data_IF_602479710443
#
_entry.id   IF_602479710443
#
_cell.length_a   1.000
_cell.length_b   1.000
_cell.length_c   1.000
_cell.angle_alpha   90.00
_cell.angle_beta   90.00
_cell.angle_gamma   90.00
#
_symmetry.space_group_name_H-M   'P 1'
#
loop_
_entity.id
_entity.type
_entity.pdbx_description
1 polymer ?
#
# COMPACT_ATOMS: atom_id res chain seq x y z
N UNK A 1 -20.44 -3.85 38.95
CA UNK A 1 -20.92 -3.12 38.05
C UNK A 1 -20.83 -4.37 36.44
N UNK A 2 -22.27 -4.54 36.21
CA UNK A 2 -22.13 -5.18 35.01
C UNK A 2 -21.81 -4.78 33.36
N UNK A 3 -21.35 -3.38 33.48
CA UNK A 3 -20.56 -2.49 32.42
C UNK A 3 -19.22 -2.43 32.38
N UNK A 4 -18.61 -3.01 33.63
CA UNK A 4 -16.88 -3.40 33.96
C UNK A 4 -16.95 -4.82 33.40
N UNK A 5 -17.10 -5.80 33.32
CA UNK A 5 -17.22 -7.01 33.05
C UNK A 5 -16.78 -7.19 31.45
N UNK A 6 -15.14 -7.80 31.58
CA UNK A 6 -14.73 -7.74 30.34
C UNK A 6 -15.87 -7.93 28.81
N UNK A 7 -16.59 -9.14 28.78
CA UNK A 7 -17.61 -9.05 28.14
C UNK A 7 -18.28 -8.08 27.23
N UNK A 8 -18.27 -7.02 28.64
CA UNK A 8 -19.20 -5.77 28.25
C UNK A 8 -18.55 -4.84 27.71
N UNK A 9 -17.22 -4.84 27.89
CA UNK A 9 -16.30 -3.87 27.01
C UNK A 9 -15.82 -3.65 25.79
N UNK A 10 -16.19 -3.06 25.02
CA UNK A 10 -15.93 -2.49 23.91
C UNK A 10 -14.40 -2.03 23.83
N UNK A 11 -13.29 -1.91 22.85
CA UNK A 11 -12.58 -1.17 22.98
C UNK A 11 -12.46 -0.11 21.68
N UNK A 12 -12.07 1.11 21.53
CA UNK A 12 -12.00 2.06 21.01
C UNK A 12 -10.61 1.08 19.46
N UNK A 13 -11.68 1.61 18.28
CA UNK A 13 -10.65 1.08 16.85
C UNK A 13 -10.60 2.27 16.28
N UNK A 14 -9.47 2.53 15.78
CA UNK A 14 -9.38 3.38 14.70
C UNK A 14 -10.10 2.74 13.81
N UNK A 15 -10.16 4.17 12.50
CA UNK A 15 -10.78 3.79 11.53
C UNK A 15 -9.63 3.74 10.43
N UNK A 16 -9.94 2.45 9.46
CA UNK A 16 -8.62 2.45 8.49
C UNK A 16 -9.30 2.02 6.63
N UNK A 17 -8.21 2.13 6.16
CA UNK A 17 -8.26 1.86 4.57
C UNK A 17 -8.33 0.42 4.70
N UNK A 18 -9.26 0.00 3.72
CA UNK A 18 -9.62 -1.80 3.64
C UNK A 18 -9.47 -1.63 2.39
N UNK A 19 -9.09 -3.05 1.83
CA UNK A 19 -9.25 -3.74 0.64
C UNK A 19 -10.05 -4.08 -0.03
N UNK A 20 -11.57 -3.93 -0.40
CA UNK A 20 -12.58 -4.68 -0.58
C UNK A 20 -12.62 -5.81 -1.89
N UNK A 21 -11.11 -5.94 -2.57
CA UNK A 21 -10.94 -6.73 -3.78
C UNK A 21 -10.92 -5.65 -4.89
N UNK A 22 -12.45 -4.59 -5.14
CA UNK A 22 -12.47 -4.18 -6.16
C UNK A 22 -12.12 -2.65 -5.87
N UNK A 23 -12.02 -1.91 -4.74
CA UNK A 23 -11.60 -0.54 -4.21
C UNK A 23 -11.20 -0.68 -2.78
N UNK A 24 -10.58 0.53 -2.50
CA UNK A 24 -10.14 0.81 -1.05
C UNK A 24 -11.28 1.38 -0.36
N UNK A 25 -11.41 1.24 0.58
CA UNK A 25 -13.07 1.91 1.48
C UNK A 25 -12.31 2.20 2.95
N UNK A 26 -12.61 2.76 3.33
CA UNK A 26 -12.69 3.16 4.78
C UNK A 26 -13.55 2.88 5.52
N UNK A 27 -13.28 1.57 6.72
CA UNK A 27 -14.02 1.44 7.72
C UNK A 27 -13.76 2.34 8.95
N UNK A 28 -15.45 2.28 9.44
CA UNK A 28 -15.41 3.64 9.90
C UNK A 28 -14.69 3.39 11.80
N UNK A 29 -14.48 4.12 12.09
CA UNK A 29 -14.12 3.82 13.87
C UNK A 29 -15.13 2.85 14.45
N UNK A 30 -15.01 2.38 15.61
CA UNK A 30 -15.21 2.03 16.86
C UNK A 30 -14.97 2.75 18.08
N UNK A 31 -16.40 3.69 18.44
CA UNK A 31 -15.94 4.37 19.43
C UNK A 31 -15.45 3.58 20.68
N UNK A 32 -16.28 2.55 20.98
CA UNK A 32 -16.30 1.37 21.99
C UNK A 32 -16.97 2.23 23.35
N UNK A 33 -16.38 1.90 24.68
CA UNK A 33 -17.00 2.00 26.16
C UNK A 33 -16.02 1.72 26.99
N UNK A 34 -14.84 1.59 26.66
CA UNK A 34 -13.98 1.25 27.50
C UNK A 34 -13.45 2.22 28.49
N UNK A 35 -13.12 2.68 29.75
CA UNK A 35 -12.83 3.56 30.28
C UNK A 35 -11.39 3.88 30.60
N UNK A 36 -10.93 4.95 30.71
CA UNK A 36 -9.63 5.52 30.86
C UNK A 36 -9.45 5.67 32.22
N UNK A 37 -8.32 4.21 32.80
CA UNK A 37 -8.83 3.39 34.44
C UNK A 37 -8.61 5.26 35.02
N UNK A 38 -7.32 5.79 34.56
CA UNK A 38 -6.72 6.73 35.37
C UNK A 38 -7.60 8.23 35.66
N UNK A 39 -7.87 8.67 34.45
CA UNK A 39 -9.03 9.85 34.15
C UNK A 39 -10.03 9.22 34.84
N UNK A 40 -10.49 8.72 34.71
CA UNK A 40 -11.81 7.82 35.67
C UNK A 40 -11.49 8.18 37.29
N UNK A 41 -10.48 7.44 37.82
CA UNK A 41 -10.45 7.25 39.50
C UNK A 41 -10.06 8.81 39.98
N UNK A 42 -9.37 10.26 38.90
CA UNK A 42 -9.27 11.08 39.59
C UNK A 42 -10.60 11.98 39.48
N UNK A 43 -11.59 11.44 38.32
CA UNK A 43 -12.32 12.57 38.38
C UNK A 43 -13.66 11.89 39.24
N UNK A 44 -13.99 10.74 39.70
CA UNK A 44 -14.31 10.45 40.65
C UNK A 44 -13.96 10.94 42.00
N UNK A 45 -12.65 10.53 42.46
CA UNK A 45 -12.06 11.66 43.53
C UNK A 45 -11.97 12.77 44.09
N UNK A 46 -11.83 13.11 42.30
CA UNK A 46 -12.46 15.07 42.48
C UNK A 46 -14.11 15.13 43.06
N UNK A 47 -14.85 14.60 42.54
CA UNK A 47 -16.27 14.63 42.61
C UNK A 47 -16.43 13.92 44.37
N UNK A 48 -15.90 13.26 44.79
CA UNK A 48 -16.04 12.74 46.05
C UNK A 48 -15.53 14.24 47.20
N UNK A 49 -14.67 14.33 46.84
CA UNK A 49 -13.95 15.69 47.66
C UNK A 49 -15.05 17.12 47.87
N UNK A 50 -15.65 17.23 46.53
CA UNK A 50 -16.43 18.18 46.30
C UNK A 50 -17.72 17.90 46.86
N UNK A 51 -18.13 16.94 47.68
CA UNK A 51 -19.30 15.97 47.96
C UNK A 51 -21.07 16.08 46.57
N UNK A 52 -20.05 15.51 45.55
CA UNK A 52 -20.99 15.16 44.65
C UNK A 52 -21.00 13.65 44.42
N UNK A 53 -22.46 13.72 44.60
CA UNK A 53 -23.62 12.24 44.90
C UNK A 53 -23.30 11.69 43.65
N UNK A 54 -23.04 12.24 42.32
CA UNK A 54 -23.03 11.37 40.72
C UNK A 54 -22.14 12.20 40.04
N UNK A 55 -21.85 11.36 39.41
CA UNK A 55 -21.07 12.20 38.14
C UNK A 55 -21.09 11.50 36.57
N UNK A 56 -21.31 12.21 35.44
CA UNK A 56 -21.22 11.56 34.62
C UNK A 56 -19.82 11.50 33.57
N UNK A 57 -19.78 10.17 34.02
CA UNK A 57 -18.30 10.06 33.06
C UNK A 57 -18.15 10.53 31.54
N UNK A 58 -19.11 10.31 30.91
CA UNK A 58 -19.49 10.88 29.47
C UNK A 58 -18.88 12.36 29.42
N UNK A 59 -19.40 12.90 29.98
CA UNK A 59 -18.92 14.13 30.06
C UNK A 59 -17.96 15.11 30.38
N UNK A 60 -17.26 13.91 31.55
CA UNK A 60 -16.02 14.14 31.85
C UNK A 60 -14.94 13.66 30.89
N UNK A 61 -15.44 13.02 29.92
CA UNK A 61 -14.52 12.42 29.09
C UNK A 61 -13.70 11.14 29.55
N UNK A 62 -14.44 10.23 30.47
CA UNK A 62 -13.50 9.22 30.76
C UNK A 62 -13.29 7.92 29.87
N UNK A 63 -13.89 7.70 28.88
CA UNK A 63 -13.84 6.66 27.79
C UNK A 63 -13.13 7.15 26.98
N UNK A 64 -12.24 5.77 26.86
CA UNK A 64 -11.37 5.98 25.91
C UNK A 64 -12.04 6.41 24.20
N UNK A 65 -11.14 6.90 23.19
CA UNK A 65 -11.37 7.37 22.10
C UNK A 65 -10.46 6.81 20.91
N UNK A 66 -11.07 6.33 19.13
CA UNK A 66 -10.26 6.33 18.73
C UNK A 66 -9.48 7.86 18.41
N UNK A 67 -8.11 7.47 17.79
CA UNK A 67 -6.96 8.26 17.53
C UNK A 67 -7.23 8.81 15.64
N UNK A 68 -8.12 8.03 15.20
CA UNK A 68 -8.13 7.80 13.63
C UNK A 68 -9.23 8.08 13.54
N UNK A 69 -10.00 9.25 12.68
CA UNK A 69 -11.67 8.73 12.84
C UNK A 69 -11.88 9.27 10.95
N UNK A 70 -13.08 8.56 10.73
CA UNK A 70 -13.26 8.28 8.93
C UNK A 70 -13.91 9.84 8.36
N UNK A 71 -13.76 10.69 9.24
CA UNK A 71 -13.63 12.40 8.98
C UNK A 71 -12.50 12.74 8.38
N UNK A 72 -11.11 12.35 9.10
CA UNK A 72 -10.11 12.36 8.83
C UNK A 72 -9.76 12.19 7.22
N UNK A 73 -8.77 13.91 7.49
CA UNK A 73 -8.99 14.46 6.05
C UNK A 73 -7.15 13.35 4.83
N UNK A 74 -7.07 13.28 6.22
CA UNK A 74 -5.60 12.18 5.97
C UNK A 74 -5.82 11.25 5.10
N UNK A 75 -6.53 10.19 5.98
CA UNK A 75 -7.23 9.16 5.31
C UNK A 75 -8.08 9.16 4.40
N UNK A 76 -8.92 9.80 3.91
CA UNK A 76 -9.58 10.10 2.53
C UNK A 76 -8.73 10.36 1.65
N UNK A 77 -7.62 11.38 1.74
CA UNK A 77 -6.67 11.92 1.02
C UNK A 77 -5.85 10.58 0.41
N UNK A 78 -5.83 9.50 1.60
CA UNK A 78 -5.07 8.65 1.35
C UNK A 78 -5.61 7.59 0.13
N UNK A 79 -7.04 7.19 0.97
CA UNK A 79 -7.85 6.46 0.17
C UNK A 79 -8.26 6.65 -1.23
N UNK A 80 -8.83 8.10 -1.32
CA UNK A 80 -8.80 8.01 -3.09
C UNK A 80 -7.41 8.35 -3.94
N UNK A 81 -6.29 8.70 -3.25
CA UNK A 81 -5.13 7.88 -3.91
C UNK A 81 -4.71 7.16 -4.72
N UNK A 82 -4.95 5.62 -3.03
CA UNK A 82 -4.46 4.49 -3.68
C UNK A 82 -5.28 3.93 -4.64
N UNK A 83 -6.83 4.59 -4.68
CA UNK A 83 -8.15 4.40 -5.28
C UNK A 83 -7.34 4.60 -6.79
N UNK A 84 -6.95 5.82 -6.75
CA UNK A 84 -6.48 6.66 -8.13
C UNK A 84 -4.81 5.53 -9.31
N UNK A 85 -4.32 5.77 -8.12
CA UNK A 85 -3.25 4.26 -8.65
C UNK A 85 -3.21 3.23 -9.27
N UNK A 86 -4.36 2.37 -8.43
CA UNK A 86 -4.76 1.25 -8.98
C UNK A 86 -5.66 0.91 -9.98
N UNK A 87 -6.15 2.13 -10.55
CA UNK A 87 -7.00 2.14 -11.63
C UNK A 87 -5.84 1.94 -13.21
N UNK A 88 -4.90 2.86 -12.74
CA UNK A 88 -3.61 2.16 -13.93
C UNK A 88 -3.13 1.04 -14.32
N UNK A 89 -3.35 1.03 -15.29
CA UNK A 89 -2.71 -0.32 -16.44
C UNK A 89 -1.57 0.24 -17.00
N UNK A 90 -0.25 -0.65 -16.93
CA UNK A 90 0.79 -0.32 -17.42
C UNK A 90 1.20 -1.35 -18.20
N UNK A 91 1.52 -1.58 -19.85
CA UNK A 91 1.98 -2.98 -20.61
C UNK A 91 2.98 -2.52 -21.14
N UNK A 92 3.66 -3.64 -20.39
CA UNK A 92 5.10 -3.47 -20.80
C UNK A 92 5.02 -4.58 -22.50
N UNK A 93 5.42 -3.65 -23.08
CA UNK A 93 5.72 -4.25 -24.59
C UNK A 93 7.34 -5.04 -24.67
N UNK A 94 7.53 -6.79 -24.96
CA UNK A 94 9.05 -6.83 -25.18
C UNK A 94 8.78 -7.50 -26.79
N UNK A 95 8.00 -7.04 -27.54
CA UNK A 95 7.74 -7.39 -29.23
C UNK A 95 7.35 -8.63 -28.99
N UNK A 96 7.71 -9.61 -28.42
CA UNK A 96 7.15 -10.80 -28.40
C UNK A 96 6.45 -11.17 -27.62
N UNK A 97 6.15 -11.01 -26.89
CA UNK A 97 5.37 -11.21 -25.17
C UNK A 97 5.26 -9.92 -24.62
N UNK A 98 3.99 -9.86 -23.42
CA UNK A 98 3.66 -8.47 -22.95
C UNK A 98 3.79 -8.64 -21.35
N UNK A 99 3.89 -7.56 -20.86
CA UNK A 99 4.07 -8.09 -19.12
C UNK A 99 3.47 -7.05 -18.73
N UNK A 100 2.32 -7.22 -17.96
CA UNK A 100 1.52 -6.21 -17.08
C UNK A 100 1.26 -5.89 -15.54
N UNK A 101 1.31 -4.60 -15.18
CA UNK A 101 1.50 -4.14 -14.05
C UNK A 101 -0.16 -3.51 -14.16
N UNK A 102 -0.80 -3.75 -13.16
CA UNK A 102 -2.23 -3.83 -12.77
C UNK A 102 -2.30 -3.45 -11.59
N UNK A 103 -3.61 -3.54 -11.17
CA UNK A 103 -3.69 -3.58 -9.73
C UNK A 103 -3.16 -4.73 -8.45
N UNK A 104 -3.64 -5.88 -9.17
CA UNK A 104 -2.71 -6.98 -8.33
C UNK A 104 -1.26 -6.88 -7.80
N UNK A 105 -0.49 -6.18 -8.62
CA UNK A 105 0.71 -5.67 -8.09
C UNK A 105 0.81 -4.29 -7.20
N UNK A 106 0.04 -3.43 -7.91
CA UNK A 106 0.29 -1.92 -7.24
C UNK A 106 -0.01 -1.63 -6.22
N UNK A 107 -1.21 -2.49 -5.78
CA UNK A 107 -2.03 -2.62 -4.37
C UNK A 107 -0.88 -3.27 -3.70
N UNK A 108 0.19 -4.06 -3.88
CA UNK A 108 1.14 -4.29 -2.43
C UNK A 108 2.24 -3.62 -2.59
N UNK A 109 2.31 -2.81 -3.37
CA UNK A 109 3.49 -1.58 -3.17
C UNK A 109 3.49 -0.06 -2.15
N UNK A 110 2.12 0.00 -1.74
CA UNK A 110 1.92 1.08 -0.78
C UNK A 110 2.65 1.14 0.15
N UNK A 111 3.58 2.05 0.40
CA UNK A 111 4.14 2.52 1.48
C UNK A 111 3.65 4.23 2.19
N UNK A 112 3.88 5.08 3.06
CA UNK A 112 3.93 5.55 3.64
C UNK A 112 5.06 6.88 3.98
N UNK A 113 5.09 7.98 3.70
CA UNK A 113 5.81 8.70 3.69
C UNK A 113 6.41 9.18 5.65
N UNK A 114 7.18 10.25 5.61
CA UNK A 114 6.94 10.34 7.28
C UNK A 114 6.26 11.11 7.81
N UNK A 115 5.34 11.73 6.60
CA UNK A 115 4.22 12.65 6.88
C UNK A 115 2.59 11.93 6.52
N UNK A 116 2.83 10.47 6.62
CA UNK A 116 1.53 9.41 6.89
C UNK A 116 0.98 9.40 5.56
N UNK A 117 1.63 10.39 4.33
CA UNK A 117 1.11 9.76 2.66
C UNK A 117 1.41 9.12 2.34
N UNK A 118 0.40 8.63 1.62
CA UNK A 118 0.34 7.19 0.95
C UNK A 118 1.36 7.32 -0.38
N UNK A 119 2.63 6.56 -0.67
CA UNK A 119 3.26 6.41 -1.60
C UNK A 119 3.54 4.94 -2.28
N UNK A 120 4.16 4.84 -3.57
CA UNK A 120 4.53 3.66 -4.01
C UNK A 120 5.79 3.84 -3.09
N UNK A 121 5.84 2.18 -2.67
CA UNK A 121 7.35 1.99 -2.03
C UNK A 121 8.20 1.64 -2.96
N UNK A 122 9.48 2.78 -3.35
CA UNK A 122 10.11 2.58 -4.46
C UNK A 122 11.53 1.00 -3.74
N UNK A 123 11.62 0.34 -2.98
CA UNK A 123 11.96 -1.33 -2.89
C UNK A 123 11.20 -2.43 -3.54
N UNK A 124 10.17 -1.56 -3.16
CA UNK A 124 9.23 -3.18 -3.40
C UNK A 124 9.14 -2.71 -5.00
N UNK A 125 8.74 -1.94 -5.67
CA UNK A 125 8.76 -1.86 -7.08
C UNK A 125 9.96 -2.19 -7.83
N UNK A 126 11.46 -1.78 -7.13
CA UNK A 126 12.84 -2.44 -7.31
C UNK A 126 13.00 -3.66 -7.65
N UNK A 127 12.07 -4.70 -6.39
CA UNK A 127 12.18 -6.10 -6.48
C UNK A 127 11.47 -6.46 -7.92
N UNK A 128 10.29 -5.49 -8.29
CA UNK A 128 9.44 -6.07 -9.00
C UNK A 128 10.64 -5.59 -10.89
N UNK A 129 11.19 -4.66 -10.97
CA UNK A 129 11.77 -4.78 -12.15
C UNK A 129 13.11 -5.12 -11.94
N UNK A 130 13.76 -6.06 -11.00
CA UNK A 130 14.38 -6.68 -10.67
C UNK A 130 14.46 -8.06 -11.39
N UNK A 131 12.99 -8.37 -10.92
CA UNK A 131 12.57 -9.90 -11.55
C UNK A 131 12.04 -9.71 -12.68
N UNK A 132 11.43 -8.61 -13.48
CA UNK A 132 11.49 -8.22 -14.96
C UNK A 132 12.79 -8.53 -15.45
N UNK A 133 13.92 -7.68 -15.00
CA UNK A 133 15.13 -8.05 -15.67
C UNK A 133 15.74 -9.47 -15.29
N UNK A 134 15.29 -10.28 -15.25
CA UNK A 134 15.74 -11.93 -14.57
C UNK A 134 15.18 -13.09 -15.89
N UNK A 135 13.94 -12.19 -15.98
CA UNK A 135 12.94 -12.95 -16.90
C UNK A 135 13.22 -12.35 -18.30
N UNK A 136 13.29 -11.11 -18.78
CA UNK A 136 13.47 -10.61 -19.77
C UNK A 136 14.88 -10.05 -20.95
N UNK A 137 15.94 -9.98 -19.76
CA UNK A 137 17.08 -9.44 -20.21
C UNK A 137 17.78 -10.23 -21.39
N UNK A 138 18.07 -9.97 -22.15
CA UNK A 138 18.67 -11.31 -23.11
C UNK A 138 20.06 -10.92 -23.72
N UNK A 139 20.41 -9.73 -23.15
CA UNK A 139 22.12 -10.12 -23.23
C UNK A 139 22.72 -11.03 -22.56
N UNK A 140 23.83 -11.36 -23.11
CA UNK A 140 24.43 -13.11 -23.04
C UNK A 140 23.92 -14.03 -22.83
N UNK A 141 22.83 -14.02 -23.45
CA UNK A 141 22.09 -15.62 -23.70
C UNK A 141 22.78 -16.07 -24.78
N UNK A 142 22.45 -17.67 -24.53
CA UNK A 142 22.96 -18.47 -25.36
C UNK A 142 21.90 -18.49 -26.38
N UNK A 143 22.04 -18.64 -27.88
CA UNK A 143 20.82 -18.86 -28.97
C UNK A 143 21.44 -19.56 -29.77
N UNK A 144 20.75 -20.64 -29.88
CA UNK A 144 20.60 -21.87 -31.40
C UNK A 144 19.69 -21.08 -32.45
N UNK A 145 20.59 -20.66 -33.73
CA UNK A 145 20.21 -20.73 -35.03
C UNK A 145 20.23 -21.95 -36.11
N UNK A 146 19.26 -21.69 -36.39
CA UNK A 146 18.98 -23.18 -37.87
C UNK A 146 19.75 -22.42 -39.19
N UNK A 147 21.00 -22.61 -39.14
CA UNK A 147 21.96 -22.68 -40.84
C UNK A 147 20.56 -22.73 -42.07
N UNK A 148 21.04 -22.30 -42.97
CA UNK A 148 20.36 -22.42 -44.54
C UNK A 148 20.65 -23.68 -44.95
N UNK A 149 21.43 -24.27 -44.41
CA UNK A 149 22.06 -26.09 -44.78
C UNK A 149 21.57 -27.03 -43.57
N UNK A 150 20.73 -26.33 -42.67
CA UNK A 150 19.74 -26.88 -41.57
C UNK A 150 20.38 -27.56 -40.40
N UNK A 151 21.42 -27.04 -40.29
CA UNK A 151 22.45 -27.39 -39.01
C UNK A 151 22.10 -26.03 -37.71
N UNK A 152 21.73 -27.19 -36.44
CA UNK A 152 22.23 -26.07 -35.38
C UNK A 152 23.10 -25.74 -35.25
N UNK A 153 23.33 -24.37 -34.78
CA UNK A 153 24.61 -23.51 -34.34
C UNK A 153 24.24 -22.68 -32.84
N UNK A 154 24.96 -23.24 -32.03
CA UNK A 154 25.11 -22.95 -30.92
C UNK A 154 25.99 -21.68 -30.64
N UNK A 155 25.04 -19.76 -30.63
CA UNK A 155 26.21 -18.83 -31.11
C UNK A 155 25.71 -18.49 -28.90
N UNK A 156 26.84 -18.55 -28.05
CA UNK A 156 26.78 -18.02 -27.03
C UNK A 156 27.08 -16.56 -26.85
N UNK A 157 25.97 -16.33 -25.62
CA UNK A 157 26.15 -15.02 -25.32
C UNK A 157 27.16 -13.98 -25.73
N UNK A 158 27.73 -12.87 -26.26
CA UNK A 158 28.43 -11.77 -26.66
C UNK A 158 27.29 -10.69 -25.84
N UNK A 159 27.88 -9.60 -26.04
CA UNK A 159 27.49 -7.95 -25.53
C UNK A 159 26.13 -7.52 -27.05
N UNK A 160 25.43 -7.86 -27.46
CA UNK A 160 23.90 -8.51 -27.85
C UNK A 160 22.86 -8.93 -26.99
N UNK A 161 22.07 -7.75 -27.21
CA UNK A 161 21.03 -7.92 -26.34
C UNK A 161 20.31 -7.14 -25.66
N UNK A 162 19.52 -7.23 -24.80
CA UNK A 162 18.70 -5.92 -24.33
C UNK A 162 19.00 -6.40 -22.61
N UNK A 163 18.90 -5.53 -21.91
CA UNK A 163 18.89 -4.99 -20.67
C UNK A 163 18.26 -3.90 -20.18
N UNK A 164 17.41 -4.10 -19.32
CA UNK A 164 17.17 -3.34 -18.58
C UNK A 164 17.69 -2.39 -17.78
N UNK A 165 17.79 -1.49 -17.55
CA UNK A 165 18.33 -0.34 -16.53
C UNK A 165 17.11 -0.17 -15.47
N UNK A 166 17.61 -1.07 -14.78
CA UNK A 166 16.77 -1.40 -13.16
C UNK A 166 16.43 0.14 -12.54
N UNK A 167 17.44 1.00 -12.73
CA UNK A 167 17.43 2.16 -11.72
C UNK A 167 16.63 3.52 -12.37
N UNK A 168 16.79 3.32 -13.64
CA UNK A 168 16.02 3.98 -14.43
C UNK A 168 14.55 3.64 -14.65
N UNK A 169 14.53 2.35 -14.70
CA UNK A 169 13.13 1.72 -14.82
C UNK A 169 12.07 1.65 -13.89
N UNK A 170 13.14 1.79 -12.52
CA UNK A 170 12.08 1.67 -11.57
C UNK A 170 11.45 3.09 -11.24
N UNK A 171 12.07 4.56 -11.19
CA UNK A 171 11.72 6.12 -11.57
C UNK A 171 11.00 5.74 -12.44
N UNK A 172 10.92 5.67 -13.63
CA UNK A 172 9.95 5.43 -14.87
C UNK A 172 8.39 4.81 -14.67
N UNK A 173 8.63 3.81 -14.05
CA UNK A 173 7.40 2.81 -13.55
C UNK A 173 6.48 3.50 -12.79
N UNK A 174 7.10 4.22 -11.36
CA UNK A 174 6.64 5.40 -10.16
C UNK A 174 6.14 6.46 -11.00
N UNK A 175 6.59 6.68 -11.68
CA UNK A 175 6.33 8.06 -12.58
C UNK A 175 4.68 7.93 -13.31
N UNK A 176 5.01 6.35 -14.12
CA UNK A 176 4.01 6.37 -15.10
C UNK A 176 3.00 6.01 -14.23
N UNK A 177 2.55 5.35 -13.10
CA UNK A 177 1.68 4.81 -12.36
C UNK A 177 1.43 6.49 -11.75
N UNK A 178 1.91 7.11 -10.94
CA UNK A 178 1.93 8.21 -10.26
C UNK A 178 0.77 9.34 -11.43
N UNK A 179 1.20 9.02 -12.93
CA UNK A 179 0.59 9.97 -13.77
C UNK A 179 -0.73 9.83 -14.36
N UNK A 180 -1.26 8.61 -13.83
CA UNK A 180 -2.59 7.94 -13.76
C UNK A 180 -2.64 7.88 -15.26
N UNK A 181 -2.09 7.19 -16.13
CA UNK A 181 -2.53 7.06 -17.08
C UNK A 181 -1.90 6.07 -17.78
N UNK A 182 -3.76 5.00 -18.24
CA UNK A 182 -3.03 3.24 -18.72
C UNK A 182 -2.42 3.66 -19.81
N UNK A 183 -1.45 2.68 -20.28
CA UNK A 183 -0.44 2.84 -21.52
C UNK A 183 0.63 1.58 -21.53
N UNK A 184 0.87 1.64 -22.62
CA UNK A 184 1.79 0.20 -23.32
C UNK A 184 3.01 1.43 -23.56
N UNK A 185 4.11 0.46 -22.81
CA UNK A 185 5.76 1.01 -23.35
C UNK A 185 6.60 0.00 -23.43
N UNK A 186 7.65 0.35 -23.53
CA UNK A 186 9.02 -0.50 -23.37
C UNK A 186 9.83 0.18 -22.24
N UNK A 187 10.41 -1.01 -21.72
CA UNK A 187 11.11 -0.83 -19.90
C UNK A 187 12.24 0.25 -21.01
N UNK A 188 12.93 1.25 -19.51
CA UNK A 188 14.13 1.63 -19.95
C UNK A 188 15.52 0.29 -20.07
N UNK A 189 16.29 0.36 -21.26
CA UNK A 189 17.21 -0.34 -21.68
C UNK A 189 18.83 0.86 -21.50
N UNK A 190 19.98 -0.28 -21.23
CA UNK A 190 20.76 0.47 -21.28
C UNK A 190 21.44 0.30 -21.91
#
# INVERSE_FOLDING_TARGET
LKCMQPENVVQPVDAQIQDTGDTFEIIPEVMGNALDRTKTEEVISAAMLRGKTSVNLENESCYRKPSVYSTDEQLKANCEKMNQLVKVIITYDFADRTETVDRTLIKNWFGYDEDGNVILDENLVRQYVADLGLKYDTMGQTRTFLTYDNRQVEIKGGDYGWVIDQDEEVKALIAAIESGVTQVREPVYL
#
